data_IF_504955935554
#
_entry.id   IF_504955935554
#
_cell.length_a   1.000
_cell.length_b   1.000
_cell.length_c   1.000
_cell.angle_alpha   90.00
_cell.angle_beta   90.00
_cell.angle_gamma   90.00
#
_symmetry.space_group_name_H-M   'P 1'
#
loop_
_entity.id
_entity.type
_entity.pdbx_description
1 polymer ?
#
# COMPACT_ATOMS: atom_id res chain seq x y z
N UNK A 1 -12.62 -0.05 14.97
CA UNK A 1 -11.64 -0.49 14.40
C UNK A 1 -11.87 -2.69 14.80
N UNK A 2 -11.33 -2.84 14.07
CA UNK A 2 -11.75 -4.54 14.46
C UNK A 2 -10.17 -4.91 15.07
N UNK A 3 -9.58 -5.66 16.02
CA UNK A 3 -8.52 -5.82 16.84
C UNK A 3 -8.56 -7.41 16.23
N UNK A 4 -6.98 -7.79 16.03
CA UNK A 4 -6.51 -8.89 15.29
C UNK A 4 -5.20 -8.79 15.71
N UNK A 5 -4.95 -10.36 16.58
CA UNK A 5 -4.15 -11.16 16.76
C UNK A 5 -2.73 -11.12 15.91
N UNK A 6 -1.57 -11.27 16.61
CA UNK A 6 -0.24 -11.38 16.02
C UNK A 6 -0.45 -12.79 15.30
N UNK A 7 0.26 -12.76 14.26
CA UNK A 7 0.09 -13.78 13.10
C UNK A 7 -1.14 -14.99 13.03
N UNK A 8 -2.40 -14.21 12.99
CA UNK A 8 -3.62 -14.74 13.38
C UNK A 8 -4.11 -14.37 11.21
N UNK A 9 -3.72 -13.53 10.95
CA UNK A 9 -3.93 -12.94 9.16
C UNK A 9 -3.23 -14.96 8.31
N UNK A 10 -4.28 -15.37 7.71
CA UNK A 10 -3.70 -16.10 6.73
C UNK A 10 -2.84 -15.71 5.52
N UNK A 11 -1.90 -17.18 5.15
CA UNK A 11 -1.33 -16.62 4.12
C UNK A 11 -1.93 -16.55 2.92
N UNK A 12 -2.26 -15.85 2.13
CA UNK A 12 -3.10 -15.55 1.00
C UNK A 12 -2.90 -15.98 -0.52
N UNK A 13 -1.74 -16.65 -0.60
CA UNK A 13 -1.27 -17.28 -1.66
C UNK A 13 -0.94 -18.51 -1.11
N UNK A 14 -1.16 -19.64 -1.76
CA UNK A 14 -0.60 -21.09 -1.71
C UNK A 14 0.23 -21.51 -2.44
N UNK A 15 1.60 -21.67 -1.75
CA UNK A 15 2.90 -21.77 -2.15
C UNK A 15 3.22 -22.96 -2.31
N UNK A 16 3.24 -23.90 -3.76
CA UNK A 16 4.00 -24.81 -3.91
C UNK A 16 5.08 -25.21 -4.19
N UNK A 17 5.86 -26.46 -4.39
CA UNK A 17 7.32 -26.41 -5.51
C UNK A 17 6.74 -26.44 -6.81
N UNK A 18 5.86 -26.27 -7.15
CA UNK A 18 5.47 -25.64 -8.39
C UNK A 18 5.52 -24.53 -8.82
N UNK A 19 4.98 -23.64 -8.33
CA UNK A 19 4.66 -22.23 -7.87
C UNK A 19 4.03 -21.71 -6.96
N UNK A 20 3.51 -20.53 -6.94
CA UNK A 20 2.39 -20.22 -5.70
C UNK A 20 0.77 -19.80 -6.60
N UNK A 21 0.39 -20.49 -6.38
CA UNK A 21 -1.84 -20.22 -6.48
C UNK A 21 -1.95 -19.20 -5.70
N UNK A 22 -2.74 -18.21 -7.07
CA UNK A 22 -3.58 -17.29 -6.23
C UNK A 22 -4.98 -17.35 -6.98
N UNK A 23 -5.73 -17.12 -5.84
CA UNK A 23 -6.73 -16.92 -6.05
C UNK A 23 -8.12 -15.63 -6.32
N UNK A 24 -8.73 -15.38 -6.89
CA UNK A 24 -9.68 -14.20 -6.49
C UNK A 24 -9.21 -12.97 -5.76
N UNK A 25 -7.60 -12.36 -6.12
CA UNK A 25 -7.16 -11.56 -5.09
C UNK A 25 -6.43 -10.80 -5.90
N UNK A 26 -6.95 -9.35 -5.89
CA UNK A 26 -5.93 -8.47 -6.53
C UNK A 26 -4.48 -8.24 -6.47
N UNK A 27 -3.81 -7.73 -7.13
CA UNK A 27 -2.30 -7.84 -7.73
C UNK A 27 -1.86 -7.03 -6.26
N UNK A 28 -1.05 -8.15 -5.10
CA UNK A 28 -0.54 -6.96 -4.35
C UNK A 28 0.46 -6.15 -4.86
N UNK A 29 1.26 -5.65 -4.47
CA UNK A 29 2.78 -5.26 -5.09
C UNK A 29 3.45 -5.22 -4.23
N UNK A 30 5.25 -5.44 -4.80
CA UNK A 30 6.45 -5.40 -3.86
C UNK A 30 6.16 -4.16 -2.89
N UNK A 31 6.56 -4.26 -1.90
CA UNK A 31 6.99 -3.03 -0.61
C UNK A 31 8.35 -2.77 -0.63
N UNK A 32 8.47 -2.10 0.53
CA UNK A 32 10.21 -1.50 1.05
C UNK A 32 10.87 -0.58 -0.62
N UNK A 33 12.01 -0.89 -1.12
CA UNK A 33 12.36 0.17 -1.74
C UNK A 33 11.51 0.03 -3.17
N UNK A 34 10.82 -0.98 -3.83
CA UNK A 34 10.37 -1.08 -4.72
C UNK A 34 9.08 -0.26 -4.71
N UNK A 35 8.43 0.31 -3.70
CA UNK A 35 7.13 0.92 -3.78
C UNK A 35 6.93 2.56 -4.50
N UNK A 36 8.35 2.99 -4.91
CA UNK A 36 8.20 4.53 -4.75
C UNK A 36 9.36 4.20 -6.70
N UNK A 37 9.06 3.14 -7.19
CA UNK A 37 9.61 2.87 -8.58
C UNK A 37 8.46 3.62 -9.55
N UNK A 38 9.06 4.66 -10.48
CA UNK A 38 8.51 5.49 -11.73
C UNK A 38 8.63 4.71 -12.89
N UNK A 39 9.59 3.82 -13.11
CA UNK A 39 9.81 2.57 -14.24
C UNK A 39 10.33 1.42 -13.49
N UNK A 40 9.73 0.12 -14.66
CA UNK A 40 10.58 -0.83 -14.07
C UNK A 40 10.03 -2.08 -15.32
N UNK A 41 11.06 -3.07 -15.25
CA UNK A 41 10.53 -4.21 -15.72
C UNK A 41 10.57 -5.73 -15.42
N UNK A 42 9.52 -5.92 -15.25
CA UNK A 42 8.81 -7.55 -14.83
C UNK A 42 8.87 -8.69 -15.92
N UNK A 43 9.25 -9.96 -15.35
CA UNK A 43 8.82 -10.98 -16.02
C UNK A 43 8.84 -12.07 -15.13
N UNK A 44 7.67 -13.22 -14.97
CA UNK A 44 7.00 -14.13 -14.59
C UNK A 44 6.49 -15.25 -15.40
N UNK A 45 6.31 -16.76 -15.10
CA UNK A 45 6.05 -17.14 -16.16
C UNK A 45 4.52 -17.28 -15.04
N UNK A 46 3.48 -17.71 -16.05
CA UNK A 46 2.15 -17.99 -15.45
C UNK A 46 1.39 -18.96 -15.98
N UNK A 47 0.58 -20.12 -15.37
CA UNK A 47 -0.36 -20.69 -15.33
C UNK A 47 -2.13 -20.60 -15.06
N UNK A 48 -2.06 -19.68 -15.89
CA UNK A 48 -3.52 -19.85 -15.62
C UNK A 48 -4.60 -20.70 -15.72
N UNK A 49 -5.37 -21.00 -14.10
CA UNK A 49 -5.65 -22.20 -14.04
C UNK A 49 -7.39 -22.25 -14.28
N UNK A 50 -8.27 -20.56 -13.74
CA UNK A 50 -9.56 -20.40 -14.30
C UNK A 50 -9.47 -19.26 -14.81
N UNK A 51 -10.27 -18.78 -16.01
CA UNK A 51 -10.45 -17.63 -16.52
C UNK A 51 -9.03 -16.74 -16.89
N UNK A 52 -8.16 -16.79 -16.57
CA UNK A 52 -7.38 -15.46 -16.40
C UNK A 52 -6.55 -15.78 -15.08
N UNK A 53 -5.45 -14.59 -15.42
CA UNK A 53 -4.48 -13.83 -14.89
C UNK A 53 -4.44 -11.96 -14.58
N UNK A 54 -4.16 -11.81 -13.68
CA UNK A 54 -3.78 -9.90 -13.05
C UNK A 54 -2.73 -10.21 -12.80
N UNK A 55 -2.11 -8.44 -13.23
CA UNK A 55 -0.63 -8.21 -12.16
C UNK A 55 -0.99 -6.57 -12.56
N UNK A 56 -0.28 -5.70 -11.75
CA UNK A 56 -0.47 -4.72 -11.33
C UNK A 56 0.60 -3.96 -12.04
N UNK A 57 0.79 -2.87 -12.01
CA UNK A 57 1.75 -1.78 -12.98
C UNK A 57 1.48 -0.30 -12.18
N UNK A 58 2.79 -0.16 -11.46
CA UNK A 58 3.11 1.45 -10.59
C UNK A 58 2.05 1.50 -9.82
N UNK A 59 1.69 0.43 -9.36
CA UNK A 59 0.72 0.17 -7.87
C UNK A 59 1.23 0.91 -6.90
N UNK A 60 0.69 1.31 -5.91
CA UNK A 60 0.98 1.67 -4.14
C UNK A 60 0.63 0.05 -3.25
N UNK A 61 1.41 0.11 -2.13
CA UNK A 61 1.28 -1.34 -1.50
C UNK A 61 -0.42 -1.31 -0.80
N UNK A 62 -1.57 -0.20 -1.14
CA UNK A 62 -2.87 -0.03 -1.65
C UNK A 62 -3.38 -0.66 -2.40
N UNK A 63 -2.96 -0.85 -3.39
CA UNK A 63 -3.22 -1.88 -4.46
C UNK A 63 -3.62 -0.69 -5.63
N UNK A 64 -3.29 0.37 -5.73
CA UNK A 64 -4.48 1.41 -6.17
C UNK A 64 -3.31 1.69 -7.29
N UNK A 65 -3.17 1.78 -8.48
CA UNK A 65 -2.21 1.60 -9.62
C UNK A 65 -3.13 1.21 -11.02
N UNK A 66 -1.86 0.93 -12.20
CA UNK A 66 -2.69 0.14 -13.55
C UNK A 66 -2.81 -1.06 -12.98
N UNK A 67 -4.24 -1.71 -13.41
CA UNK A 67 -4.44 -2.89 -13.08
C UNK A 67 -4.58 -3.73 -14.38
N UNK A 68 -3.84 -4.81 -14.82
CA UNK A 68 -3.67 -5.20 -16.42
C UNK A 68 -4.74 -6.70 -15.95
N UNK A 69 -5.49 -7.12 -16.62
CA UNK A 69 -6.17 -8.16 -16.51
C UNK A 69 -6.13 -8.99 -18.52
N UNK A 70 -5.54 -10.01 -17.56
CA UNK A 70 -5.56 -10.96 -18.71
C UNK A 70 -6.99 -12.19 -18.81
N UNK A 71 -7.91 -11.95 -19.53
CA UNK A 71 -8.71 -12.50 -19.32
C UNK A 71 -8.95 -13.92 -20.21
N UNK A 72 -8.21 -14.71 -20.34
CA UNK A 72 -7.72 -15.83 -21.38
C UNK A 72 -9.17 -17.02 -21.76
N UNK A 73 -10.29 -16.82 -20.42
CA UNK A 73 -11.40 -17.40 -21.39
C UNK A 73 -12.25 -16.44 -22.57
N UNK A 74 -12.37 -15.22 -21.91
CA UNK A 74 -12.91 -14.56 -22.98
C UNK A 74 -11.65 -13.61 -24.37
N UNK A 75 -10.29 -14.42 -24.18
CA UNK A 75 -9.37 -14.04 -25.03
C UNK A 75 -8.97 -12.31 -25.41
N UNK A 76 -9.15 -12.04 -24.18
CA UNK A 76 -8.91 -10.39 -23.87
C UNK A 76 -7.98 -9.89 -23.22
N UNK A 77 -7.12 -8.99 -23.24
CA UNK A 77 -6.01 -8.35 -22.43
C UNK A 77 -6.60 -6.96 -22.20
N UNK A 78 -6.87 -6.37 -20.79
CA UNK A 78 -7.17 -4.84 -20.75
C UNK A 78 -6.41 -4.26 -19.44
N UNK A 79 -6.51 -2.57 -19.71
CA UNK A 79 -5.82 -1.93 -18.85
C UNK A 79 -6.93 -1.17 -17.86
N UNK A 80 -6.76 -1.20 -16.82
CA UNK A 80 -7.92 -0.44 -15.94
C UNK A 80 -7.14 0.58 -14.75
N UNK A 81 -7.09 1.59 -14.44
CA UNK A 81 -6.91 2.48 -13.11
C UNK A 81 -7.37 1.66 -11.77
N UNK A 82 -6.80 1.32 -10.79
CA UNK A 82 -7.06 1.44 -9.62
C UNK A 82 -6.95 -0.25 -9.51
N UNK A 83 -7.23 -1.01 -8.95
CA UNK A 83 -7.07 -2.10 -8.29
C UNK A 83 -7.91 -3.32 -8.86
N UNK A 84 -8.97 -3.31 -9.99
CA UNK A 84 -9.71 -4.05 -10.38
C UNK A 84 -10.08 -4.02 -11.30
N UNK A 85 -10.69 -5.09 -12.22
CA UNK A 85 -11.11 -4.55 -13.84
C UNK A 85 -12.68 -3.96 -13.65
N UNK A 86 -12.83 -3.77 -12.91
CA UNK A 86 -14.43 -3.00 -12.82
C UNK A 86 -13.92 -1.07 -12.69
N UNK A 87 -12.49 -0.44 -12.79
CA UNK A 87 -12.81 0.87 -12.75
C UNK A 87 -12.52 1.54 -14.20
N UNK A 88 -12.19 2.28 -14.05
CA UNK A 88 -11.69 2.92 -15.74
C UNK A 88 -11.08 2.80 -16.74
N UNK A 89 -11.36 2.70 -17.66
CA UNK A 89 -10.85 1.71 -18.61
C UNK A 89 -9.63 2.33 -19.43
N UNK A 90 -8.39 1.71 -19.65
CA UNK A 90 -7.42 2.54 -20.08
C UNK A 90 -6.79 2.21 -21.66
N UNK A 91 -6.93 0.72 -21.79
CA UNK A 91 -6.65 -0.16 -23.21
C UNK A 91 -7.14 -1.24 -22.66
N UNK A 92 -7.26 -1.71 -24.41
CA UNK A 92 -7.40 -3.49 -24.22
C UNK A 92 -7.25 -3.62 -25.98
N UNK A 93 -6.99 -5.06 -25.62
CA UNK A 93 -6.92 -5.91 -27.30
C UNK A 93 -7.37 -7.46 -26.75
N UNK A 94 -7.27 -7.65 -27.85
CA UNK A 94 -8.07 -9.19 -28.12
C UNK A 94 -7.07 -9.66 -28.06
N UNK A 95 -6.72 -11.36 -27.08
CA UNK A 95 -5.43 -12.02 -27.04
C UNK A 95 -5.37 -13.34 -28.69
N UNK A 96 -3.89 -13.36 -28.47
CA UNK A 96 -3.42 -14.50 -29.50
C UNK A 96 -4.76 -16.08 -29.07
N UNK A 97 -4.87 -16.60 -30.02
CA UNK A 97 -5.37 -17.88 -29.64
C UNK A 97 -4.57 -18.90 -29.33
N UNK A 98 -3.24 -18.82 -29.11
CA UNK A 98 -2.16 -19.91 -28.52
C UNK A 98 -1.59 -19.33 -27.11
N UNK A 99 -2.65 -18.48 -26.64
CA UNK A 99 -2.45 -17.93 -25.17
C UNK A 99 -3.53 -18.81 -24.24
N UNK A 100 -3.12 -20.11 -23.70
CA UNK A 100 -4.76 -21.05 -23.37
C UNK A 100 -4.57 -21.74 -21.85
N UNK A 101 -5.68 -21.74 -21.03
CA UNK A 101 -5.56 -21.42 -19.64
C UNK A 101 -5.03 -23.29 -20.19
N UNK A 102 -4.60 -23.54 -18.80
CA UNK A 102 -3.71 -25.16 -18.22
C UNK A 102 -2.10 -25.11 -18.72
N UNK A 103 -2.18 -24.47 -19.81
CA UNK A 103 -0.49 -23.82 -19.81
C UNK A 103 0.28 -22.97 -19.36
N UNK A 104 1.76 -23.51 -19.44
CA UNK A 104 2.67 -22.37 -19.02
C UNK A 104 2.66 -20.86 -20.02
N UNK A 105 2.97 -19.99 -19.60
CA UNK A 105 3.48 -18.79 -20.40
C UNK A 105 4.01 -17.77 -19.75
N UNK A 106 5.40 -17.05 -20.72
CA UNK A 106 6.27 -16.29 -20.17
C UNK A 106 5.45 -14.71 -20.09
N UNK A 107 5.66 -14.19 -19.29
CA UNK A 107 5.33 -13.23 -19.60
C UNK A 107 6.35 -11.50 -19.29
N UNK A 108 6.30 -11.10 -19.80
CA UNK A 108 7.32 -9.82 -19.48
C UNK A 108 6.33 -8.51 -19.73
N UNK A 109 6.74 -7.47 -18.66
CA UNK A 109 6.26 -5.83 -19.15
C UNK A 109 7.00 -5.00 -19.12
N UNK A 110 6.85 -4.14 -19.72
CA UNK A 110 8.16 -2.86 -19.40
C UNK A 110 7.08 -1.68 -19.07
N UNK A 111 7.02 -0.98 -17.88
CA UNK A 111 6.28 -0.12 -17.29
C UNK A 111 6.73 0.77 -16.95
N UNK A 112 6.53 1.96 -17.44
CA UNK A 112 6.73 3.72 -16.89
C UNK A 112 5.19 4.25 -17.24
N UNK A 113 5.77 6.07 -16.37
CA UNK A 113 4.86 6.57 -15.80
C UNK A 113 3.80 6.96 -16.75
N UNK A 114 4.79 6.86 -18.17
CA UNK A 114 3.60 7.21 -19.44
C UNK A 114 3.23 6.52 -20.27
N UNK A 115 4.17 4.77 -20.23
CA UNK A 115 4.09 4.18 -21.81
C UNK A 115 4.55 2.70 -20.47
N UNK A 116 3.31 2.00 -21.88
CA UNK A 116 3.56 0.61 -20.54
C UNK A 116 2.86 -0.45 -22.04
N UNK A 117 4.03 -1.63 -22.10
CA UNK A 117 3.35 -2.44 -23.01
C UNK A 117 3.58 -4.22 -22.51
N UNK A 118 3.20 -5.05 -22.77
CA UNK A 118 2.95 -6.32 -22.27
C UNK A 118 3.21 -7.14 -23.38
N UNK A 119 3.96 -8.47 -23.04
CA UNK A 119 4.40 -9.36 -23.62
C UNK A 119 4.03 -10.88 -23.11
N UNK A 120 3.32 -11.48 -23.95
CA UNK A 120 3.08 -13.10 -23.74
C UNK A 120 3.44 -14.04 -24.75
N UNK A 121 5.11 -14.52 -24.41
CA UNK A 121 5.99 -15.10 -25.38
C UNK A 121 6.65 -14.29 -25.87
N UNK A 122 6.28 -14.45 -27.39
CA UNK A 122 6.81 -13.53 -28.35
C UNK A 122 6.07 -12.47 -28.50
N UNK A 123 4.78 -12.22 -28.34
CA UNK A 123 3.84 -11.35 -28.40
C UNK A 123 3.67 -10.48 -28.36
N UNK A 124 3.73 -9.19 -28.80
CA UNK A 124 3.51 -8.10 -27.70
C UNK A 124 1.64 -7.65 -27.70
N UNK A 125 0.80 -8.22 -26.96
CA UNK A 125 -0.42 -8.24 -26.51
C UNK A 125 -1.43 -7.12 -26.19
N UNK A 126 -0.68 -6.06 -25.28
CA UNK A 126 -0.86 -5.01 -25.29
C UNK A 126 0.50 -3.78 -25.25
N UNK A 127 -0.22 -2.57 -25.41
CA UNK A 127 1.21 -0.97 -25.42
C UNK A 127 -0.29 -0.01 -25.30
N UNK A 128 0.24 0.93 -24.37
CA UNK A 128 -0.87 1.80 -23.99
C UNK A 128 -0.16 2.80 -23.45
N UNK A 129 -0.85 4.08 -23.28
CA UNK A 129 -0.27 5.33 -22.68
C UNK A 129 -1.40 5.49 -21.50
N UNK A 130 -0.93 6.43 -20.39
CA UNK A 130 -1.82 6.55 -19.21
C UNK A 130 -1.14 7.87 -18.56
N UNK A 131 -2.05 8.35 -17.47
CA UNK A 131 -1.49 9.59 -16.63
C UNK A 131 -2.32 9.53 -15.44
N UNK A 132 -2.63 8.23 -15.50
CA UNK A 132 -3.25 7.71 -13.73
C UNK A 132 -2.36 7.40 -12.99
N UNK A 133 -1.08 6.38 -12.87
CA UNK A 133 -0.23 6.47 -11.76
C UNK A 133 1.28 6.54 -12.35
N UNK A 134 1.50 6.96 -11.52
CA UNK A 134 3.21 8.08 -11.20
C UNK A 134 4.32 7.48 -10.87
N UNK A 135 3.84 6.13 -9.93
CA UNK A 135 4.98 5.41 -9.07
C UNK A 135 4.07 4.24 -8.27
N UNK A 136 4.99 3.32 -8.05
CA UNK A 136 4.70 2.11 -7.06
C UNK A 136 5.25 1.32 -7.76
N UNK A 137 5.30 0.04 -7.53
CA UNK A 137 5.67 -1.80 -7.85
C UNK A 137 4.94 -2.29 -8.54
N UNK A 138 4.82 -3.53 -9.16
CA UNK A 138 4.18 -4.63 -9.32
C UNK A 138 3.54 -5.83 -8.40
N UNK A 139 2.27 -6.47 -8.81
CA UNK A 139 1.95 -7.47 -7.80
C UNK A 139 1.51 -8.30 -9.00
N UNK A 140 1.05 -10.05 -8.56
CA UNK A 140 0.86 -11.07 -8.78
C UNK A 140 -0.58 -11.26 -8.44
N UNK A 141 -1.46 -11.73 -9.34
CA UNK A 141 -2.95 -11.07 -8.89
C UNK A 141 -3.92 -12.20 -9.64
N UNK A 142 -5.32 -12.59 -9.52
CA UNK A 142 -6.72 -13.24 -10.34
C UNK A 142 -7.65 -12.63 -9.99
N UNK A 143 -8.32 -11.98 -10.81
CA UNK A 143 -9.79 -11.56 -10.72
C UNK A 143 -10.67 -12.14 -10.27
N UNK A 144 -12.01 -11.63 -10.07
CA UNK A 144 -12.86 -12.15 -8.93
C UNK A 144 -13.10 -13.86 -10.13
N UNK A 145 -13.03 -14.94 -9.48
CA UNK A 145 -13.70 -16.01 -9.52
C UNK A 145 -12.65 -16.30 -11.08
N UNK A 146 -11.19 -16.32 -10.57
CA UNK A 146 -10.12 -16.64 -11.70
C UNK A 146 -8.96 -17.48 -10.74
N UNK A 147 -7.89 -17.96 -11.04
CA UNK A 147 -7.27 -18.16 -10.49
C UNK A 147 -5.93 -18.53 -11.60
N UNK A 148 -4.61 -18.31 -11.02
CA UNK A 148 -3.63 -18.94 -11.84
C UNK A 148 -2.34 -19.12 -10.79
N UNK A 149 -1.63 -19.73 -11.30
CA UNK A 149 -0.22 -20.29 -10.86
C UNK A 149 1.05 -19.25 -11.02
N UNK A 150 1.95 -18.87 -10.59
CA UNK A 150 3.20 -18.26 -10.62
C UNK A 150 4.02 -18.37 -10.32
N UNK A 151 4.99 -18.75 -10.94
CA UNK A 151 6.85 -18.63 -10.53
C UNK A 151 7.69 -17.85 -11.68
N UNK A 152 9.05 -17.61 -11.22
CA UNK A 152 10.03 -17.06 -11.50
C UNK A 152 9.93 -15.62 -12.03
N UNK A 153 9.15 -14.86 -10.67
CA UNK A 153 8.75 -13.57 -10.70
C UNK A 153 10.40 -12.69 -10.58
N UNK A 154 10.41 -11.46 -11.54
CA UNK A 154 11.98 -10.93 -11.47
C UNK A 154 10.97 -9.32 -11.93
N UNK A 155 11.66 -8.17 -11.01
CA UNK A 155 11.22 -7.09 -10.87
C UNK A 155 12.95 -6.02 -11.45
N UNK A 156 13.12 -5.16 -12.05
CA UNK A 156 14.12 -4.51 -12.29
C UNK A 156 13.74 -2.99 -12.84
N UNK A 157 14.62 -1.88 -12.09
CA UNK A 157 14.38 -0.62 -12.41
C UNK A 157 15.76 -0.11 -12.13
N UNK A 158 16.43 -0.11 -13.68
CA UNK A 158 17.84 0.38 -14.28
C UNK A 158 18.38 1.61 -13.69
N UNK A 159 16.91 2.44 -13.50
CA UNK A 159 17.27 3.67 -13.15
C UNK A 159 17.58 3.98 -11.51
N UNK A 160 17.50 3.25 -10.84
CA UNK A 160 17.16 3.16 -9.50
C UNK A 160 18.59 2.04 -8.94
N UNK A 161 18.94 1.22 -9.94
CA UNK A 161 19.60 0.07 -10.01
C UNK A 161 18.88 -0.79 -8.67
N UNK A 162 17.43 -0.98 -8.49
CA UNK A 162 16.69 -2.28 -8.24
C UNK A 162 16.87 -3.21 -9.08
N UNK A 163 16.76 -4.49 -8.35
CA UNK A 163 16.47 -5.93 -8.77
C UNK A 163 16.25 -6.77 -7.36
N UNK A 164 15.09 -7.02 -7.85
CA UNK A 164 14.17 -8.35 -7.39
C UNK A 164 14.05 -9.76 -7.46
N UNK A 165 13.99 -10.42 -7.25
CA UNK A 165 13.86 -12.22 -8.00
C UNK A 165 13.23 -12.93 -6.73
N UNK A 166 12.22 -13.72 -7.36
CA UNK A 166 11.62 -14.86 -6.54
C UNK A 166 11.57 -16.27 -7.34
N UNK A 167 11.36 -17.14 -6.76
CA UNK A 167 10.65 -18.58 -7.27
C UNK A 167 9.44 -18.51 -7.59
N UNK A 168 9.06 -18.04 -6.18
CA UNK A 168 7.56 -18.13 -5.79
C UNK A 168 7.59 -19.66 -5.56
N UNK A 169 8.45 -20.58 -5.18
CA UNK A 169 8.46 -21.50 -5.13
C UNK A 169 8.32 -22.26 -3.10
N UNK A 170 8.27 -21.17 -2.36
CA UNK A 170 8.44 -21.37 -0.72
C UNK A 170 8.24 -20.18 -0.62
N UNK A 171 7.73 -19.91 0.62
CA UNK A 171 6.99 -19.26 1.75
C UNK A 171 8.09 -17.71 1.67
N UNK A 172 9.36 -17.83 1.62
CA UNK A 172 10.31 -16.52 2.31
C UNK A 172 9.50 -15.41 0.93
N UNK A 173 9.20 -15.21 0.05
CA UNK A 173 8.89 -14.11 -0.59
C UNK A 173 7.35 -13.24 0.04
N UNK A 174 6.55 -13.96 0.43
CA UNK A 174 5.14 -13.56 1.26
C UNK A 174 5.69 -12.39 2.15
N UNK A 175 6.67 -12.09 2.99
CA UNK A 175 6.60 -10.37 3.64
C UNK A 175 6.63 -10.09 2.02
N UNK A 176 7.72 -9.71 1.11
CA UNK A 176 8.40 -8.50 0.21
C UNK A 176 6.94 -8.24 -0.27
N UNK A 177 6.23 -8.86 -0.19
CA UNK A 177 4.21 -8.74 -1.45
C UNK A 177 3.10 -8.55 -0.64
N UNK A 178 3.71 -8.14 0.92
CA UNK A 178 2.78 -8.10 2.39
C UNK A 178 1.62 -9.30 2.23
N UNK A 179 2.11 -10.07 1.85
CA UNK A 179 1.10 -11.48 1.60
C UNK A 179 1.26 -12.71 3.28
N UNK A 180 2.10 -12.15 4.08
CA UNK A 180 2.42 -13.35 4.97
C UNK A 180 1.62 -12.78 5.84
N UNK A 181 2.09 -13.54 7.33
CA UNK A 181 0.90 -12.96 8.73
C UNK A 181 1.35 -11.41 8.93
N UNK A 182 0.42 -10.99 9.74
CA UNK A 182 0.60 -9.89 10.47
C UNK A 182 1.76 -10.07 11.60
N UNK A 183 2.59 -9.30 11.99
CA UNK A 183 3.86 -10.18 12.80
C UNK A 183 3.84 -9.30 14.40
N UNK A 184 2.65 -8.45 14.26
CA UNK A 184 2.08 -8.29 15.63
C UNK A 184 0.81 -7.84 15.95
N UNK A 185 0.27 -7.58 16.86
CA UNK A 185 -0.79 -7.26 17.00
C UNK A 185 -1.68 -6.13 16.82
N UNK A 186 -2.28 -5.80 15.89
CA UNK A 186 -2.91 -4.54 15.60
C UNK A 186 -4.60 -4.34 15.63
N UNK A 187 -4.95 -2.83 15.40
CA UNK A 187 -6.68 -2.93 14.99
C UNK A 187 -6.80 -2.07 13.67
N UNK A 188 -7.48 -2.31 13.27
CA UNK A 188 -7.85 -2.29 11.54
C UNK A 188 -9.07 -1.76 11.14
N UNK A 189 -8.80 -0.79 10.18
CA UNK A 189 -10.57 -0.07 9.71
C UNK A 189 -11.39 -0.82 9.57
N UNK A 190 -11.31 -1.96 9.07
CA UNK A 190 -11.96 -3.19 8.65
C UNK A 190 -11.93 -4.36 8.00
N UNK A 191 -12.53 -5.37 8.50
CA UNK A 191 -12.26 -6.49 8.62
C UNK A 191 -12.54 -7.60 7.42
N UNK A 192 -13.55 -7.01 6.48
CA UNK A 192 -13.89 -7.24 4.83
C UNK A 192 -13.35 -6.94 3.81
N UNK A 193 -12.63 -5.72 3.76
CA UNK A 193 -12.26 -4.76 3.14
C UNK A 193 -10.60 -4.67 3.80
N UNK A 194 -9.89 -3.76 3.24
CA UNK A 194 -8.43 -3.48 3.42
C UNK A 194 -7.59 -4.34 4.33
N UNK A 195 -8.25 -4.42 5.68
CA UNK A 195 -7.49 -4.30 6.92
C UNK A 195 -6.32 -3.77 7.00
N UNK A 196 -6.41 -2.44 7.33
CA UNK A 196 -5.44 -1.98 7.01
C UNK A 196 -5.04 -0.82 8.10
N UNK A 197 -4.37 -0.61 8.71
CA UNK A 197 -4.23 0.15 10.23
C UNK A 197 -4.41 1.57 9.62
N UNK A 198 -4.92 2.72 9.90
CA UNK A 198 -5.40 3.81 9.44
C UNK A 198 -5.24 4.71 11.09
N UNK A 199 -4.19 6.07 11.06
CA UNK A 199 -4.14 6.78 12.32
C UNK A 199 -5.06 7.38 12.29
N UNK A 200 -6.18 7.93 11.43
CA UNK A 200 -6.97 8.82 11.91
C UNK A 200 -8.42 7.76 12.26
N UNK A 201 -8.18 6.84 12.48
CA UNK A 201 -9.07 5.06 12.98
C UNK A 201 -8.54 5.20 14.10
N UNK A 202 -7.29 5.05 14.06
CA UNK A 202 -6.38 4.98 15.39
C UNK A 202 -7.38 6.05 16.80
N UNK A 203 -6.77 7.53 16.46
CA UNK A 203 -7.39 8.37 17.17
C UNK A 203 -8.39 8.59 17.63
N UNK A 204 -9.58 8.02 16.87
CA UNK A 204 -11.05 8.10 17.29
C UNK A 204 -11.02 6.41 18.14
N UNK A 205 -10.61 5.57 17.70
CA UNK A 205 -10.63 4.56 18.63
C UNK A 205 -10.13 4.05 20.04
N UNK A 206 -8.54 4.98 20.13
CA UNK A 206 -8.20 4.63 21.42
C UNK A 206 -8.83 4.54 22.68
N UNK A 207 -10.01 5.80 22.98
CA UNK A 207 -10.51 5.48 23.98
C UNK A 207 -11.87 4.60 24.06
N UNK A 208 -12.54 4.41 22.83
CA UNK A 208 -13.51 3.49 22.97
C UNK A 208 -12.50 1.53 23.26
N UNK A 209 -11.42 1.75 22.84
CA UNK A 209 -10.87 0.22 22.99
C UNK A 209 -10.34 -0.02 24.59
N UNK A 210 -9.85 1.31 25.01
CA UNK A 210 -9.58 1.07 26.77
C UNK A 210 -10.28 1.07 27.26
N UNK A 211 -11.52 1.96 27.53
CA UNK A 211 -13.02 1.60 28.06
C UNK A 211 -13.67 0.05 28.09
N UNK A 212 -13.55 -0.61 26.66
CA UNK A 212 -14.30 -1.31 26.86
C UNK A 212 -13.71 -2.43 26.48
N UNK A 213 -12.70 -3.20 25.51
CA UNK A 213 -11.89 -4.57 25.80
C UNK A 213 -10.78 -4.58 26.20
N UNK A 214 -10.30 -3.03 26.62
CA UNK A 214 -8.88 -3.03 27.33
C UNK A 214 -7.26 -3.38 26.32
N UNK A 215 -7.89 -3.43 24.96
CA UNK A 215 -7.04 -3.76 24.00
C UNK A 215 -5.63 -3.00 23.89
N UNK A 216 -5.14 -2.51 25.08
CA UNK A 216 -4.04 -2.23 25.01
C UNK A 216 -2.54 -3.32 23.88
N UNK A 217 -2.62 -3.99 23.79
CA UNK A 217 -1.31 -4.82 22.86
C UNK A 217 -1.93 -4.04 21.55
N UNK A 218 -3.31 -4.24 20.80
CA UNK A 218 -3.65 -3.49 19.74
C UNK A 218 -3.35 -1.67 19.16
N UNK A 219 -3.56 -1.39 20.36
CA UNK A 219 -2.91 0.04 20.28
C UNK A 219 -1.69 0.29 20.11
N UNK A 220 -0.89 -0.50 20.75
CA UNK A 220 0.44 -0.29 21.06
C UNK A 220 0.99 -1.08 19.93
N UNK A 221 0.56 -1.82 19.22
CA UNK A 221 1.14 -2.51 17.82
C UNK A 221 0.50 -1.93 16.86
N UNK A 222 -0.66 -0.58 16.76
CA UNK A 222 -0.89 -0.01 15.70
C UNK A 222 -0.26 1.40 15.85
N UNK A 223 0.87 1.63 17.19
CA UNK A 223 1.70 2.65 16.98
C UNK A 223 3.01 2.18 17.01
N UNK A 224 3.13 1.05 17.14
CA UNK A 224 4.62 1.21 16.39
C UNK A 224 4.32 0.87 14.94
N UNK A 225 3.56 -0.15 14.15
CA UNK A 225 3.46 0.02 13.00
C UNK A 225 3.39 1.25 12.50
N UNK A 226 2.78 1.75 12.17
CA UNK A 226 2.00 3.64 11.97
C UNK A 226 3.08 4.96 12.12
N UNK A 227 3.81 4.32 13.40
CA UNK A 227 4.91 5.57 13.86
C UNK A 227 6.50 4.76 13.39
N UNK A 228 6.53 3.82 13.14
CA UNK A 228 7.52 3.45 12.14
C UNK A 228 7.57 3.94 11.34
N UNK A 229 6.58 4.31 10.14
CA UNK A 229 6.56 4.24 9.03
C UNK A 229 6.29 5.73 8.95
N UNK A 230 7.94 6.46 9.60
CA UNK A 230 7.89 8.34 9.67
C UNK A 230 8.93 8.27 8.52
N UNK A 231 8.28 9.12 7.32
CA UNK A 231 9.13 10.01 6.39
C UNK A 231 10.04 10.51 7.06
N UNK A 232 11.07 10.90 5.99
CA UNK A 232 12.84 12.03 6.65
C UNK A 232 12.47 13.30 6.98
N UNK A 233 11.09 13.92 6.41
CA UNK A 233 10.89 15.34 6.76
C UNK A 233 10.39 15.51 8.30
N UNK A 234 9.81 14.03 8.56
CA UNK A 234 9.06 13.78 10.00
C UNK A 234 7.45 13.41 9.80
N UNK A 235 7.34 13.68 8.86
CA UNK A 235 5.35 13.43 8.16
C UNK A 235 5.76 11.67 8.55
N UNK A 236 4.69 11.28 9.34
CA UNK A 236 3.93 10.00 9.42
C UNK A 236 3.23 9.82 7.85
N UNK A 237 3.28 8.27 7.29
CA UNK A 237 2.89 7.78 6.64
C UNK A 237 1.16 7.67 7.51
N UNK A 238 0.39 7.64 6.76
CA UNK A 238 -1.27 7.91 7.27
C UNK A 238 -1.73 6.31 7.20
N UNK A 239 -1.31 5.40 6.94
CA UNK A 239 -1.68 3.85 6.47
C UNK A 239 -0.66 3.53 6.99
N UNK A 240 -0.60 1.63 7.10
CA UNK A 240 0.07 0.72 6.99
C UNK A 240 -0.56 -0.51 6.89
N UNK A 241 -0.45 -1.32 6.24
CA UNK A 241 -0.37 -2.74 5.67
C UNK A 241 -0.52 -4.00 7.23
N UNK A 242 -0.98 -4.46 7.50
CA UNK A 242 -0.74 -5.14 9.13
C UNK A 242 0.34 -6.10 8.88
N UNK A 243 0.52 -6.27 7.46
CA UNK A 243 1.33 -7.58 6.94
C UNK A 243 2.93 -6.80 7.07
N UNK A 244 3.21 -5.98 7.77
CA UNK A 244 4.29 -5.17 7.39
C UNK A 244 5.13 -5.35 8.54
N UNK A 245 6.35 -5.21 8.56
CA UNK A 245 7.16 -5.00 9.81
C UNK A 245 7.14 -3.87 10.21
N UNK A 246 7.46 -3.50 11.23
CA UNK A 246 7.85 -2.03 11.88
C UNK A 246 8.89 -2.11 11.22
N UNK A 247 9.72 -0.65 11.28
CA UNK A 247 10.26 0.07 10.03
C UNK A 247 11.54 0.64 11.42
N UNK A 248 13.13 -0.34 10.86
CA UNK A 248 13.53 0.24 11.51
C UNK A 248 14.68 1.58 11.52
N UNK A 249 14.02 2.26 10.63
CA UNK A 249 14.77 3.60 9.87
C UNK A 249 13.82 4.49 9.36
N UNK A 250 13.48 6.11 9.64
CA UNK A 250 12.45 6.62 8.98
C UNK A 250 12.93 6.11 7.34
N UNK A 251 11.48 6.22 6.66
CA UNK A 251 11.49 6.09 4.92
C UNK A 251 11.32 7.09 4.33
N UNK A 252 12.25 6.50 3.19
CA UNK A 252 12.01 7.94 2.39
C UNK A 252 11.43 8.40 1.08
N UNK A 253 11.19 9.65 1.57
CA UNK A 253 9.60 10.15 1.00
C UNK A 253 10.14 11.84 1.46
N UNK A 254 8.98 12.41 0.63
CA UNK A 254 8.96 13.67 1.33
C UNK A 254 7.59 14.31 1.49
N UNK A 255 6.88 13.71 1.03
CA UNK A 255 5.59 13.65 0.95
C UNK A 255 4.50 12.88 1.35
N UNK A 256 3.17 13.49 1.97
CA UNK A 256 2.11 12.30 2.42
C UNK A 256 0.96 13.05 1.41
N UNK A 257 -0.45 12.32 1.33
CA UNK A 257 -1.30 12.62 0.82
C UNK A 257 -2.88 13.13 1.95
N UNK A 258 -2.40 12.84 3.21
CA UNK A 258 -3.50 13.26 4.37
C UNK A 258 -2.63 13.37 5.69
N UNK A 259 -2.03 14.93 5.39
CA UNK A 259 -1.19 15.52 6.76
C UNK A 259 -2.06 15.42 7.84
N UNK A 260 -3.18 15.15 8.23
CA UNK A 260 -3.95 15.32 9.15
C UNK A 260 -3.70 14.11 9.74
N UNK A 261 -3.96 13.12 9.19
CA UNK A 261 -3.38 11.35 9.59
C UNK A 261 -2.12 11.52 10.87
N UNK A 262 -1.25 12.73 10.19
CA UNK A 262 -0.02 12.54 11.22
C UNK A 262 -0.39 13.47 12.76
N UNK A 263 -1.10 14.17 12.48
CA UNK A 263 -1.53 14.81 13.78
C UNK A 263 -2.17 14.06 14.42
N UNK A 264 -3.27 13.50 13.89
CA UNK A 264 -3.91 12.28 14.71
C UNK A 264 -3.04 11.09 15.30
N UNK A 265 -2.30 9.98 14.93
CA UNK A 265 -0.95 9.47 15.37
C UNK A 265 -0.57 10.41 16.80
N UNK A 266 -0.20 11.20 16.60
CA UNK A 266 0.42 12.48 17.76
C UNK A 266 -0.63 12.11 19.01
N UNK A 267 -2.05 12.37 18.26
CA UNK A 267 -3.18 12.50 19.42
C UNK A 267 -3.24 11.23 20.17
N UNK A 268 -3.38 10.22 19.01
CA UNK A 268 -3.43 8.71 19.23
C UNK A 268 -2.46 8.45 20.19
N UNK A 269 -1.44 9.14 20.23
CA UNK A 269 -0.02 8.40 21.24
C UNK A 269 0.00 9.00 22.90
N UNK A 270 -0.43 10.64 22.76
CA UNK A 270 -1.04 11.14 23.83
C UNK A 270 -2.30 10.48 24.49
N UNK A 271 -3.22 10.20 24.29
CA UNK A 271 -4.57 9.54 24.93
C UNK A 271 -3.97 7.83 24.80
N UNK A 272 -3.65 7.41 24.08
CA UNK A 272 -3.03 6.11 25.22
C UNK A 272 -2.07 6.03 26.16
N UNK A 273 -1.41 7.08 26.45
CA UNK A 273 -0.72 7.93 27.22
C UNK A 273 -1.53 7.99 28.59
N UNK A 274 -2.79 8.64 28.14
CA UNK A 274 -3.42 9.50 29.48
C UNK A 274 -4.23 7.80 29.71
N UNK A 275 -4.53 7.10 29.12
CA UNK A 275 -5.40 6.08 29.57
C UNK A 275 -4.81 5.01 30.66
N UNK A 276 -3.28 4.72 30.11
CA UNK A 276 -2.47 3.65 30.53
C UNK A 276 -1.47 4.17 31.45
N UNK A 277 -0.99 5.21 31.08
CA UNK A 277 0.56 5.51 32.46
C UNK A 277 1.84 4.93 31.38
N UNK A 278 1.55 4.54 30.53
CA UNK A 278 2.98 3.92 29.76
C UNK A 278 3.60 4.83 29.08
N UNK A 279 4.95 5.09 30.28
CA UNK A 279 5.75 5.70 30.32
C UNK A 279 7.01 5.48 29.35
N UNK A 280 7.39 4.19 29.05
CA UNK A 280 7.77 3.27 28.24
C UNK A 280 7.78 3.93 26.69
N UNK A 281 6.35 3.55 26.28
CA UNK A 281 5.80 4.47 24.98
C UNK A 281 5.86 5.71 24.73
N UNK A 282 5.20 6.90 25.76
CA UNK A 282 5.72 8.00 25.54
C UNK A 282 7.00 8.08 25.04
N UNK A 283 8.12 7.44 26.13
CA UNK A 283 9.68 8.12 26.03
C UNK A 283 9.91 7.25 24.40
N UNK A 284 9.89 6.06 23.66
CA UNK A 284 9.84 5.63 22.47
C UNK A 284 9.47 6.35 21.52
N UNK A 285 8.90 6.87 21.67
CA UNK A 285 8.10 8.08 20.35
C UNK A 285 7.93 9.50 20.27
N UNK A 286 8.66 10.20 21.66
CA UNK A 286 8.87 11.30 21.98
C UNK A 286 9.44 12.33 20.78
N UNK A 287 10.76 11.75 20.34
CA UNK A 287 11.70 12.14 19.59
C UNK A 287 11.01 12.10 18.03
N UNK A 288 10.46 10.85 17.47
CA UNK A 288 9.52 11.06 16.34
C UNK A 288 8.11 11.67 16.08
N UNK A 289 7.23 11.94 17.55
CA UNK A 289 6.39 13.20 17.88
C UNK A 289 7.07 14.63 17.82
N UNK A 290 8.23 15.31 18.24
CA UNK A 290 9.09 16.30 18.19
C UNK A 290 9.38 16.51 16.74
N UNK A 291 9.92 15.33 16.12
CA UNK A 291 10.41 16.18 14.92
C UNK A 291 9.20 15.99 13.57
N UNK A 292 8.25 15.64 14.08
CA UNK A 292 6.52 15.16 13.35
C UNK A 292 6.09 17.38 13.62
N UNK A 293 6.54 17.50 15.07
CA UNK A 293 6.00 18.78 15.22
C UNK A 293 6.71 19.77 14.61
N UNK A 294 8.13 19.65 14.92
CA UNK A 294 9.20 21.21 14.39
C UNK A 294 8.82 20.66 13.02
N UNK A 295 8.69 19.95 12.25
CA UNK A 295 8.22 20.19 10.77
C UNK A 295 6.82 20.58 10.31
N UNK A 296 5.63 20.55 11.57
CA UNK A 296 4.42 20.96 11.28
C UNK A 296 4.67 23.06 11.56
N UNK A 297 5.49 23.19 12.63
CA UNK A 297 5.96 24.37 13.11
C UNK A 297 6.72 25.31 11.56
N UNK A 298 7.61 24.43 11.31
CA UNK A 298 8.34 25.51 9.87
C UNK A 298 7.38 25.67 9.10
N UNK A 299 6.07 25.09 8.74
CA UNK A 299 5.51 25.30 7.82
C UNK A 299 4.05 26.59 8.31
N UNK A 300 4.23 26.90 9.63
CA UNK A 300 3.63 28.23 10.29
C UNK A 300 3.96 29.38 9.37
N UNK A 301 3.07 30.41 8.93
CA UNK A 301 3.15 31.76 8.83
C UNK A 301 3.55 32.36 9.88
N UNK A 302 4.33 33.26 9.58
CA UNK A 302 4.91 34.22 10.84
C UNK A 302 3.55 35.47 10.63
N UNK A 303 2.97 35.84 9.81
CA UNK A 303 2.43 36.69 9.99
C UNK A 303 1.11 37.03 10.56
N UNK A 304 0.28 35.29 11.38
CA UNK A 304 -0.51 34.88 11.59
C UNK A 304 -0.84 33.44 12.64
N UNK A 305 0.50 33.38 12.76
CA UNK A 305 1.15 32.30 13.53
C UNK A 305 0.13 31.20 13.15
N UNK A 306 -0.67 30.78 12.05
CA UNK A 306 -1.16 29.57 11.59
C UNK A 306 -0.72 28.26 10.68
N UNK A 307 -0.83 27.55 11.16
CA UNK A 307 0.14 25.91 10.16
C UNK A 307 -1.01 26.22 8.68
N UNK A 308 -0.11 25.92 7.45
CA UNK A 308 0.19 26.78 6.22
C UNK A 308 0.53 25.62 5.58
N UNK A 309 -0.55 25.01 4.64
CA UNK A 309 -0.07 23.93 3.84
C UNK A 309 -0.03 24.34 2.40
N UNK A 310 1.78 24.28 2.41
CA UNK A 310 2.08 24.98 1.10
C UNK A 310 2.12 24.11 -0.23
N UNK A 311 1.74 22.38 0.24
CA UNK A 311 1.68 21.92 -0.90
C UNK A 311 0.36 20.96 -0.96
N UNK A 312 -0.88 20.99 -1.51
CA UNK A 312 -1.83 20.92 -1.87
C UNK A 312 -2.01 19.42 -1.89
N UNK A 313 -0.98 18.65 -2.49
CA UNK A 313 -0.60 17.28 -2.73
C UNK A 313 -1.23 16.34 -0.83
N UNK A 314 -0.41 17.53 0.03
CA UNK A 314 -0.48 17.06 1.93
C UNK A 314 -2.19 17.16 1.67
N UNK A 315 -2.56 18.26 1.31
CA UNK A 315 -4.31 18.37 2.15
C UNK A 315 -5.34 17.57 1.69
N UNK A 316 -5.33 16.35 1.28
CA UNK A 316 -6.31 15.44 1.63
C UNK A 316 -6.56 14.91 2.35
N UNK A 317 -8.24 14.98 2.73
CA UNK A 317 -8.90 14.56 3.55
C UNK A 317 -10.14 13.62 3.35
N UNK A 318 -10.53 12.63 3.79
CA UNK A 318 -11.59 11.60 4.08
C UNK A 318 -13.06 12.52 4.19
N UNK A 319 -13.76 13.41 3.68
CA UNK A 319 -14.50 14.56 3.94
C UNK A 319 -15.16 14.25 2.38
N UNK A 320 -16.92 14.77 2.91
CA UNK A 320 -17.75 14.93 1.60
C UNK A 320 -16.91 16.09 0.48
N UNK A 321 -16.18 16.85 0.77
CA UNK A 321 -16.03 18.01 -0.50
C UNK A 321 -15.19 17.51 -1.57
N UNK A 322 -13.98 16.75 -1.06
CA UNK A 322 -12.73 15.71 -1.92
C UNK A 322 -11.68 16.58 -2.88
N UNK A 323 -11.66 17.59 -2.97
CA UNK A 323 -10.55 17.99 -3.38
C UNK A 323 -9.52 18.39 -2.35
N UNK A 324 -8.32 17.94 -2.52
CA UNK A 324 -7.04 18.37 -1.50
C UNK A 324 -6.91 20.15 -1.78
N UNK A 325 -7.16 20.24 0.06
CA UNK A 325 -7.29 21.26 0.00
C UNK A 325 -5.83 22.00 0.54
N UNK A 326 -5.23 23.30 0.38
CA UNK A 326 -4.11 24.40 0.71
C UNK A 326 -4.06 25.21 1.34
N UNK A 327 -3.04 26.50 1.80
CA UNK A 327 -2.96 27.41 2.32
C UNK A 327 -3.67 27.43 3.74
N UNK A 328 -4.09 28.21 4.85
CA UNK A 328 -4.79 28.17 6.05
C UNK A 328 -6.27 27.45 6.06
N UNK A 329 -5.98 26.41 6.62
CA UNK A 329 -6.85 25.38 6.38
C UNK A 329 -7.65 25.10 8.05
N UNK A 330 -8.45 25.42 8.26
CA UNK A 330 -9.81 25.48 9.92
C UNK A 330 -9.22 23.93 10.28
N UNK A 331 -9.65 22.85 9.90
CA UNK A 331 -9.81 21.81 10.27
C UNK A 331 -7.87 21.23 10.46
N UNK A 332 -6.79 21.36 9.86
CA UNK A 332 -5.57 20.96 9.94
C UNK A 332 -4.96 22.04 10.72
N UNK A 333 -5.41 23.46 11.40
CA UNK A 333 -5.08 24.17 12.19
C UNK A 333 -5.48 23.73 13.29
N UNK A 334 -6.77 22.70 13.65
CA UNK A 334 -7.45 22.41 14.60
C UNK A 334 -6.13 21.05 15.12
N UNK A 335 -6.41 20.69 14.15
CA UNK A 335 -5.28 19.24 13.98
C UNK A 335 -3.66 19.93 14.89
N UNK A 336 -3.24 20.57 14.23
CA UNK A 336 -1.79 21.41 14.76
C UNK A 336 -1.92 21.40 16.23
N UNK A 337 -2.89 22.49 16.23
CA UNK A 337 -3.38 23.17 17.85
C UNK A 337 -3.33 22.22 18.67
N UNK A 338 -3.90 21.16 19.08
CA UNK A 338 -4.40 20.29 19.66
C UNK A 338 -3.58 19.06 19.71
N UNK A 339 -2.68 18.74 18.71
CA UNK A 339 -1.40 17.77 18.38
C UNK A 339 -0.11 18.38 19.36
N UNK A 340 0.08 19.81 19.64
CA UNK A 340 0.92 20.68 19.96
C UNK A 340 0.75 20.44 21.94
#
# INVERSE_FOLDING_TARGET
MNEIPAHSIPEFWEVTSEGALVESLAPQSLSGDAASLTEHEIEFDVKPIAGGFSFSALASTLNDGVYIWCNIANRSVSANSGSSENVDFLAFATLPANITIGNWHHVKAIISTEFNSVYIGSNKVLEFSQTYAFFGSSGLGAALGQSAMFRNFTLASPAVSFKYSAQLTDISFLPDFLMGTNPIATAVDGSKGDRISYAGDLDVTVGSTMVSTVGVEYIEGNLELLGSSQLTPGIFSPTAKIQQEPYARPLEGNLTGLIGYSFNLVTAAASFYHYTGNASIAKKWATRVVRMLDLADSQVLPGNGLFNISDPASGGDCNYYDPAQSGVVTKFNMGYAYAL
#
